data_IF_629675135881
#
_entry.id   IF_629675135881
#
_cell.length_a   1.000
_cell.length_b   1.000
_cell.length_c   1.000
_cell.angle_alpha   90.00
_cell.angle_beta   90.00
_cell.angle_gamma   90.00
#
_symmetry.space_group_name_H-M   'P 1'
#
loop_
_entity.id
_entity.type
_entity.pdbx_description
1 polymer ?
#
# COMPACT_ATOMS: atom_id res chain seq x y z
N UNK A 1 -17.55 7.38 17.42
CA UNK A 1 -16.30 6.39 17.29
C UNK A 1 -16.04 5.48 16.24
N UNK A 2 -14.85 6.07 15.31
CA UNK A 2 -14.51 5.02 14.46
C UNK A 2 -14.27 3.48 14.91
N UNK A 3 -13.81 2.74 14.55
CA UNK A 3 -13.37 1.17 14.15
C UNK A 3 -12.32 1.26 14.71
N UNK A 4 -10.97 2.26 14.31
CA UNK A 4 -9.87 2.43 14.32
C UNK A 4 -9.66 3.37 15.64
N UNK A 5 -10.47 3.65 16.52
CA UNK A 5 -9.87 4.61 16.91
C UNK A 5 -8.95 4.32 18.22
N UNK A 6 -7.92 5.52 18.53
CA UNK A 6 -6.55 4.71 19.08
C UNK A 6 -5.54 4.19 18.30
N UNK A 7 -6.05 3.60 17.63
CA UNK A 7 -4.88 3.03 16.40
C UNK A 7 -3.53 4.01 15.77
N UNK A 8 -2.43 3.62 15.99
CA UNK A 8 -1.61 4.39 15.23
C UNK A 8 -1.23 3.44 13.51
N UNK A 9 -1.23 4.51 12.57
CA UNK A 9 -0.88 4.38 11.11
C UNK A 9 0.21 4.57 10.30
N UNK A 10 1.44 4.31 9.72
CA UNK A 10 2.06 4.90 8.98
C UNK A 10 1.50 4.46 7.71
N UNK A 11 1.75 5.28 6.66
CA UNK A 11 1.36 4.96 5.79
C UNK A 11 2.25 5.33 4.63
N UNK A 12 3.25 4.58 3.81
CA UNK A 12 4.20 4.88 2.83
C UNK A 12 3.75 5.46 1.35
N UNK A 13 4.17 6.07 0.62
CA UNK A 13 3.74 6.71 -0.70
C UNK A 13 2.18 7.42 -0.77
N UNK A 14 1.94 7.91 0.36
CA UNK A 14 0.51 8.89 1.12
C UNK A 14 0.26 10.07 0.44
N UNK A 15 1.21 10.49 -0.24
CA UNK A 15 0.85 12.11 -1.15
C UNK A 15 -0.02 11.92 -2.67
N UNK A 16 -0.25 10.92 -2.89
CA UNK A 16 -1.46 10.63 -3.60
C UNK A 16 -1.52 9.37 -3.97
N UNK A 17 -2.87 8.88 -4.45
CA UNK A 17 -3.13 7.88 -5.56
C UNK A 17 -3.86 6.59 -3.95
N UNK A 18 -3.41 5.23 -4.19
CA UNK A 18 -3.64 4.44 -3.36
C UNK A 18 -3.49 4.44 -1.73
N UNK A 19 -2.59 4.96 -1.70
CA UNK A 19 -1.78 5.27 -0.51
C UNK A 19 -2.11 6.75 0.35
N UNK A 20 -2.87 7.79 -0.65
CA UNK A 20 -3.35 8.58 -0.17
C UNK A 20 -4.97 8.34 0.46
N UNK A 21 -5.36 7.56 -0.65
CA UNK A 21 -6.59 7.13 -0.17
C UNK A 21 -6.85 6.41 0.73
N UNK A 22 -5.83 4.99 1.15
CA UNK A 22 -5.64 4.46 2.64
C UNK A 22 -5.57 5.38 3.50
N UNK A 23 -4.62 6.22 3.65
CA UNK A 23 -4.18 7.23 5.03
C UNK A 23 -5.77 8.30 5.19
N UNK A 24 -6.46 8.51 4.02
CA UNK A 24 -8.04 9.04 4.51
C UNK A 24 -8.75 8.46 4.96
N UNK A 25 -8.96 6.79 4.67
CA UNK A 25 -9.79 6.24 5.12
C UNK A 25 -9.62 5.80 6.49
N UNK A 26 -8.16 5.21 6.46
CA UNK A 26 -7.86 4.70 7.97
C UNK A 26 -8.44 5.77 8.99
N UNK A 27 -7.90 7.28 8.66
CA UNK A 27 -7.97 8.27 9.67
C UNK A 27 -9.35 8.82 9.60
N UNK A 28 -10.52 8.35 8.75
CA UNK A 28 -11.68 8.60 8.47
C UNK A 28 -12.74 7.66 9.61
N UNK A 29 -11.88 6.49 10.18
CA UNK A 29 -11.73 5.32 11.23
C UNK A 29 -11.55 5.82 12.64
N UNK A 30 -11.28 6.97 12.46
CA UNK A 30 -9.95 7.42 14.17
C UNK A 30 -9.01 6.43 14.54
N UNK A 31 -8.04 6.13 13.51
CA UNK A 31 -6.44 5.99 13.32
C UNK A 31 -5.80 7.51 13.18
N UNK A 32 -4.75 7.57 14.10
CA UNK A 32 -3.88 8.60 14.12
C UNK A 32 -2.79 8.28 13.04
N UNK A 33 -2.71 9.04 11.49
CA UNK A 33 -1.96 8.83 10.58
C UNK A 33 -0.76 9.67 10.28
N UNK A 34 -0.03 8.72 10.15
CA UNK A 34 1.89 9.20 9.54
C UNK A 34 1.79 8.87 8.04
N UNK A 35 1.17 10.23 7.54
CA UNK A 35 1.82 10.22 6.17
C UNK A 35 3.50 10.19 5.92
N UNK A 36 3.90 9.42 5.52
CA UNK A 36 4.83 9.54 5.03
C UNK A 36 5.26 9.18 2.97
N UNK A 37 6.67 9.86 2.56
CA UNK A 37 6.79 9.60 1.04
C UNK A 37 8.19 10.87 0.60
N UNK A 38 8.65 11.02 -0.45
CA UNK A 38 9.55 11.57 -0.67
C UNK A 38 9.25 12.81 -0.96
N UNK A 39 8.33 13.63 -1.58
CA UNK A 39 7.72 14.78 -1.65
C UNK A 39 7.28 15.26 -0.36
N UNK A 40 7.51 15.77 0.02
CA UNK A 40 7.37 16.24 1.92
C UNK A 40 6.11 17.07 1.72
N UNK A 41 5.68 17.79 0.39
CA UNK A 41 4.42 18.81 0.30
C UNK A 41 3.13 18.17 0.10
N UNK A 42 3.32 16.79 -0.69
CA UNK A 42 2.23 16.17 -0.75
C UNK A 42 1.72 15.25 0.42
N UNK A 43 2.70 14.70 1.35
CA UNK A 43 2.19 14.52 2.37
C UNK A 43 1.27 15.27 3.38
N UNK A 44 2.02 16.17 2.97
CA UNK A 44 1.71 17.49 4.04
C UNK A 44 0.34 17.90 3.71
N UNK A 45 0.01 17.72 2.05
CA UNK A 45 -1.20 18.28 2.32
C UNK A 45 -2.38 16.96 2.19
N UNK A 46 -1.83 15.61 2.31
CA UNK A 46 -2.67 14.84 2.49
C UNK A 46 -2.86 14.80 3.89
N UNK A 47 -1.86 15.28 5.22
CA UNK A 47 -1.96 15.32 6.53
C UNK A 47 -3.03 16.41 7.09
N UNK A 48 -2.94 17.90 5.86
CA UNK A 48 -3.91 18.74 6.09
C UNK A 48 -5.55 18.36 5.52
N UNK A 49 -5.49 17.32 4.56
CA UNK A 49 -6.92 17.06 4.43
C UNK A 49 -7.63 16.38 5.26
N UNK A 50 -6.96 15.36 6.07
CA UNK A 50 -7.30 14.42 7.36
C UNK A 50 -7.40 15.10 8.23
N UNK A 51 -7.07 16.47 8.65
CA UNK A 51 -7.14 17.84 9.89
C UNK A 51 -8.49 18.13 8.92
N UNK A 52 -8.59 18.78 7.97
CA UNK A 52 -9.96 19.39 7.78
C UNK A 52 -11.22 18.43 7.72
N UNK A 53 -10.77 17.39 7.52
CA UNK A 53 -12.01 16.24 8.05
C UNK A 53 -12.32 15.96 8.96
N UNK A 54 -11.58 16.33 10.04
CA UNK A 54 -11.32 16.10 11.95
C UNK A 54 -10.76 14.90 12.06
N UNK A 55 -9.83 14.48 11.66
CA UNK A 55 -8.82 13.35 11.48
C UNK A 55 -7.70 13.92 12.28
N UNK A 56 -6.74 13.14 12.82
CA UNK A 56 -5.29 13.37 13.67
C UNK A 56 -4.23 13.01 12.46
N UNK A 57 -3.22 13.70 11.99
CA UNK A 57 -2.42 13.01 10.78
C UNK A 57 -0.91 14.00 11.22
N UNK A 58 0.06 13.64 10.78
CA UNK A 58 1.00 14.12 10.46
C UNK A 58 2.01 13.65 9.28
N UNK A 59 2.90 14.30 9.02
CA UNK A 59 3.30 13.99 7.77
C UNK A 59 4.80 14.14 7.87
N UNK A 60 5.66 13.25 7.14
CA UNK A 60 7.17 12.88 6.96
C UNK A 60 7.78 12.66 5.83
N UNK A 61 9.05 13.56 5.44
CA UNK A 61 9.37 13.29 4.37
C UNK A 61 10.51 11.62 4.50
N UNK A 62 10.52 10.45 3.51
CA UNK A 62 11.20 9.24 3.45
C UNK A 62 11.00 8.75 2.05
N UNK A 63 12.85 8.76 1.60
CA UNK A 63 12.70 7.90 0.47
C UNK A 63 13.10 6.50 1.09
N UNK A 64 11.96 5.55 0.46
CA UNK A 64 11.95 3.94 0.80
C UNK A 64 13.04 3.34 0.22
N UNK A 65 13.84 3.84 -0.32
CA UNK A 65 15.80 3.49 -0.89
C UNK A 65 16.23 3.54 0.28
N UNK A 66 16.32 4.39 0.64
CA UNK A 66 17.14 4.86 2.07
C UNK A 66 16.73 4.00 4.21
N UNK A 67 17.73 3.17 3.99
CA UNK A 67 17.36 2.34 5.70
C UNK A 67 17.32 3.51 6.29
N UNK A 68 18.11 4.15 6.52
CA UNK A 68 18.51 5.87 7.61
C UNK A 68 16.99 6.22 7.46
N UNK A 69 16.30 6.58 6.43
CA UNK A 69 15.05 7.26 6.45
C UNK A 69 13.67 6.56 6.64
N UNK A 70 14.09 5.19 6.21
CA UNK A 70 12.85 4.17 6.69
C UNK A 70 12.77 4.49 8.57
N UNK A 71 13.97 3.80 9.28
CA UNK A 71 14.66 3.44 10.93
C UNK A 71 13.55 5.24 11.31
N UNK A 72 14.02 6.35 10.45
CA UNK A 72 13.42 7.47 11.36
C UNK A 72 12.56 7.85 10.48
N UNK A 73 11.84 7.35 9.55
CA UNK A 73 10.24 7.60 9.51
C UNK A 73 9.23 6.88 10.58
N UNK A 74 9.96 5.68 11.10
CA UNK A 74 9.28 4.74 12.40
C UNK A 74 9.41 5.91 13.52
N UNK A 75 10.79 6.38 13.20
CA UNK A 75 11.01 7.10 14.82
C UNK A 75 9.59 8.33 15.05
N UNK A 76 9.72 8.79 14.04
CA UNK A 76 9.17 9.91 13.62
C UNK A 76 7.67 9.78 14.01
N UNK A 77 7.30 8.72 13.82
CA UNK A 77 5.42 8.11 13.91
C UNK A 77 5.09 7.72 15.65
N UNK A 78 6.53 7.30 16.26
CA UNK A 78 6.27 6.64 17.29
C UNK A 78 6.37 8.01 18.30
N UNK A 79 7.45 8.99 17.97
CA UNK A 79 7.60 10.16 18.95
C UNK A 79 6.28 11.33 18.75
N UNK A 80 5.65 11.09 17.89
CA UNK A 80 4.73 11.86 17.04
C UNK A 80 2.75 11.37 18.00
N UNK A 81 3.11 10.21 18.14
CA UNK A 81 2.11 8.85 18.39
C UNK A 81 1.88 8.41 19.58
N UNK A 82 2.81 8.20 20.09
CA UNK A 82 3.25 6.58 21.32
C UNK A 82 3.08 5.17 20.72
N UNK A 83 3.06 5.02 19.31
CA UNK A 83 2.97 3.45 19.08
C UNK A 83 2.85 3.71 17.57
N UNK A 84 2.49 2.23 17.01
CA UNK A 84 2.46 2.04 15.83
C UNK A 84 1.62 0.92 15.45
N UNK A 85 0.92 0.61 15.15
CA UNK A 85 -0.26 -0.54 14.94
C UNK A 85 -0.49 -1.18 13.79
N UNK A 86 -0.72 0.20 12.85
CA UNK A 86 -0.79 -0.50 11.24
C UNK A 86 -0.17 0.17 10.34
N UNK A 87 0.90 -0.85 9.45
CA UNK A 87 1.70 -0.32 8.74
C UNK A 87 1.13 -0.77 7.32
N UNK A 88 1.85 0.15 6.23
CA UNK A 88 1.33 0.33 4.77
C UNK A 88 2.29 0.28 4.38
N UNK A 89 2.64 -0.68 3.71
CA UNK A 89 3.65 -0.81 2.68
C UNK A 89 3.47 -0.40 1.30
N UNK A 90 2.76 0.56 0.39
CA UNK A 90 2.33 1.17 -0.41
C UNK A 90 3.77 1.86 -1.44
N UNK A 91 4.26 2.71 -1.25
CA UNK A 91 5.69 3.72 -1.81
C UNK A 91 6.37 2.45 -2.88
N UNK A 92 6.06 2.77 -4.43
CA UNK A 92 6.96 2.13 -5.01
C UNK A 92 7.38 2.43 -6.33
N UNK A 93 8.12 2.15 -7.15
CA UNK A 93 8.78 2.46 -8.47
C UNK A 93 8.29 1.57 -9.23
N UNK A 94 7.59 1.80 -10.40
CA UNK A 94 7.03 0.53 -11.01
C UNK A 94 8.36 0.19 -12.18
N UNK A 95 8.64 -0.60 -12.13
CA UNK A 95 9.39 -1.34 -13.32
C UNK A 95 8.84 -1.66 -14.39
N UNK A 96 8.10 -0.83 -16.02
CA UNK A 96 7.69 -0.95 -16.55
C UNK A 96 8.19 -1.14 -17.75
N UNK A 97 8.21 -2.21 -18.87
CA UNK A 97 8.75 -2.50 -20.38
C UNK A 97 9.02 -3.80 -20.14
N UNK A 98 9.22 -4.41 -21.57
CA UNK A 98 9.33 -5.66 -21.58
C UNK A 98 11.05 -6.07 -21.16
N UNK A 99 11.17 -7.65 -20.58
CA UNK A 99 12.06 -8.19 -20.25
C UNK A 99 13.36 -8.04 -20.71
N UNK A 100 13.17 -8.26 -22.58
CA UNK A 100 14.40 -8.21 -23.01
C UNK A 100 15.13 -6.86 -23.31
N UNK A 101 14.08 -5.52 -22.95
CA UNK A 101 14.71 -4.26 -23.19
C UNK A 101 14.68 -3.66 -21.68
N UNK A 102 14.21 -4.08 -20.75
CA UNK A 102 14.59 -3.45 -19.82
C UNK A 102 15.97 -2.67 -19.23
N UNK A 103 16.15 -2.04 -18.98
CA UNK A 103 17.72 -1.49 -17.86
C UNK A 103 17.42 -2.17 -16.79
N UNK A 104 18.32 -2.68 -16.43
CA UNK A 104 19.19 -3.16 -15.03
C UNK A 104 18.86 -2.29 -13.62
N UNK A 105 18.53 -1.04 -14.23
CA UNK A 105 18.69 0.03 -12.79
C UNK A 105 17.26 0.34 -12.85
N UNK A 106 16.35 0.00 -13.71
CA UNK A 106 14.98 -0.24 -13.78
C UNK A 106 14.27 -1.27 -12.79
N UNK A 107 14.79 -2.06 -12.99
CA UNK A 107 14.71 -3.49 -11.75
C UNK A 107 15.02 -2.79 -10.63
N UNK A 108 16.38 -2.92 -10.17
CA UNK A 108 16.67 -2.31 -9.10
C UNK A 108 15.92 -1.31 -8.32
N UNK A 109 15.73 -0.32 -9.19
CA UNK A 109 15.22 0.89 -8.38
C UNK A 109 13.38 0.13 -7.97
N UNK A 110 12.13 -1.10 -8.82
CA UNK A 110 11.50 -1.71 -8.22
C UNK A 110 11.44 -2.04 -7.14
N UNK A 111 13.04 -3.11 -7.41
CA UNK A 111 13.47 -3.97 -6.41
C UNK A 111 13.74 -2.98 -4.67
N UNK A 112 14.40 -2.35 -4.80
CA UNK A 112 14.86 -1.17 -3.61
C UNK A 112 13.73 -0.60 -2.99
N UNK A 113 12.52 -0.23 -3.91
CA UNK A 113 11.40 1.02 -3.55
C UNK A 113 9.98 -0.10 -3.19
N UNK A 114 10.08 -1.51 -3.46
CA UNK A 114 8.91 -2.63 -3.48
C UNK A 114 9.90 -3.24 -1.97
N UNK A 115 9.96 -4.69 -2.65
CA UNK A 115 10.05 -5.80 -1.57
C UNK A 115 11.28 -5.29 -0.54
N UNK A 116 12.27 -4.68 -0.71
CA UNK A 116 13.55 -4.74 -0.12
C UNK A 116 13.14 -3.12 1.07
N UNK A 117 12.50 -2.27 0.09
CA UNK A 117 11.82 -1.50 1.09
C UNK A 117 11.00 -1.71 2.39
N UNK A 118 9.47 -2.52 2.04
CA UNK A 118 8.64 -3.25 2.49
C UNK A 118 9.54 -4.37 3.93
N UNK A 119 10.35 -5.07 3.64
CA UNK A 119 10.97 -6.20 4.31
C UNK A 119 11.59 -4.72 5.70
N UNK A 120 12.89 -4.10 5.22
CA UNK A 120 12.87 -2.85 6.40
C UNK A 120 12.32 -2.38 6.94
N UNK A 121 11.47 -1.38 6.89
CA UNK A 121 10.21 -1.27 7.20
C UNK A 121 9.41 -2.07 8.51
N UNK A 122 9.13 -3.46 7.78
CA UNK A 122 8.19 -4.37 8.40
C UNK A 122 9.51 -4.96 9.76
N UNK A 123 10.80 -5.09 9.53
CA UNK A 123 11.86 -5.36 10.70
C UNK A 123 11.84 -4.28 11.51
N UNK A 124 11.69 -2.63 11.32
CA UNK A 124 11.68 -1.98 11.64
C UNK A 124 10.74 -1.75 12.88
N UNK A 125 9.21 -1.59 12.06
CA UNK A 125 7.88 -1.94 12.75
C UNK A 125 7.62 -3.08 13.86
N UNK A 126 8.13 -4.08 13.37
CA UNK A 126 8.02 -5.17 14.22
C UNK A 126 8.33 -5.33 15.96
N UNK A 127 8.56 -5.23 16.48
CA UNK A 127 8.71 -4.35 17.84
C UNK A 127 7.66 -3.96 18.32
N UNK A 128 7.14 -3.01 17.70
CA UNK A 128 5.92 -1.58 17.97
C UNK A 128 4.44 -2.45 17.58
N UNK A 129 4.27 -3.35 16.74
CA UNK A 129 3.45 -3.74 16.19
C UNK A 129 3.11 -5.05 17.07
N UNK A 130 4.11 -5.88 17.66
CA UNK A 130 3.61 -7.29 18.26
C UNK A 130 3.32 -6.56 20.03
N UNK A 131 4.01 -5.50 20.42
CA UNK A 131 3.51 -4.87 21.45
C UNK A 131 1.40 -4.64 20.79
N UNK A 132 1.10 -3.92 20.36
CA UNK A 132 -0.26 -3.24 19.54
C UNK A 132 -0.49 -4.73 18.79
N UNK A 133 -0.55 -5.63 18.90
CA UNK A 133 -0.83 -6.75 18.02
C UNK A 133 -1.69 -6.60 16.32
N UNK A 134 -0.47 -5.74 16.06
CA UNK A 134 -0.69 -5.02 14.62
C UNK A 134 -0.91 -5.66 13.51
N UNK A 135 -1.10 -4.81 12.14
CA UNK A 135 -0.81 -5.55 11.06
C UNK A 135 -0.21 -4.86 10.02
N UNK A 136 0.59 -5.57 9.01
CA UNK A 136 1.07 -5.01 8.20
C UNK A 136 0.15 -5.33 6.75
N UNK A 137 -0.23 -4.24 5.78
CA UNK A 137 -0.97 -4.30 5.18
C UNK A 137 0.47 -4.02 3.64
N UNK A 138 0.58 -4.95 2.77
CA UNK A 138 1.70 -4.88 1.54
C UNK A 138 1.12 -4.66 0.61
N UNK A 139 1.24 -3.62 -0.78
CA UNK A 139 0.58 -3.11 -1.77
C UNK A 139 0.83 -4.15 -2.77
N UNK A 140 0.46 -4.95 -3.15
CA UNK A 140 0.81 -6.09 -4.27
C UNK A 140 0.01 -5.58 -5.47
N UNK A 141 0.06 -6.54 -6.34
CA UNK A 141 -0.76 -5.95 -8.00
C UNK A 141 -1.82 -7.31 -8.35
N UNK A 142 -2.62 -7.27 -8.93
CA UNK A 142 -3.66 -8.14 -9.98
C UNK A 142 -2.56 -8.12 -11.25
N UNK A 143 -2.07 -7.07 -11.58
CA UNK A 143 -0.79 -7.57 -12.72
C UNK A 143 0.12 -8.98 -12.86
N UNK A 144 0.43 -9.29 -11.20
CA UNK A 144 1.11 -10.29 -11.19
C UNK A 144 0.46 -11.60 -11.40
N UNK A 145 -1.34 -11.71 -11.17
CA UNK A 145 -2.03 -12.83 -11.62
C UNK A 145 -1.77 -12.95 -12.87
N UNK A 146 -1.70 -12.19 -13.81
CA UNK A 146 -1.90 -12.22 -15.33
C UNK A 146 -0.39 -12.34 -15.80
N UNK A 147 -0.23 -13.07 -17.04
CA UNK A 147 0.63 -13.47 -17.91
C UNK A 147 0.20 -12.42 -19.46
N UNK A 148 0.71 -11.38 -19.38
CA UNK A 148 0.29 -10.46 -20.39
C UNK A 148 1.42 -9.32 -21.16
N UNK A 149 1.46 -9.04 -22.58
CA UNK A 149 2.73 -8.65 -22.87
C UNK A 149 3.12 -7.37 -23.32
N UNK A 150 2.70 -6.59 -22.18
CA UNK A 150 2.72 -4.98 -22.10
C UNK A 150 3.33 -4.47 -21.23
N UNK A 151 4.09 -5.48 -20.63
CA UNK A 151 5.48 -4.74 -19.86
C UNK A 151 5.21 -5.07 -18.92
N UNK A 152 4.51 -5.49 -17.85
CA UNK A 152 4.68 -5.45 -17.08
C UNK A 152 5.14 -6.98 -15.78
N UNK A 153 6.23 -7.98 -16.89
CA UNK A 153 6.68 -8.75 -16.14
C UNK A 153 7.80 -8.27 -14.80
N UNK A 154 8.62 -7.56 -14.88
CA UNK A 154 9.64 -7.37 -13.85
C UNK A 154 8.89 -6.37 -12.78
N UNK A 155 7.78 -6.05 -12.53
CA UNK A 155 6.68 -5.46 -11.82
C UNK A 155 6.05 -6.58 -11.50
N UNK A 156 5.14 -7.44 -11.83
CA UNK A 156 5.12 -8.20 -11.65
C UNK A 156 5.78 -9.43 -10.41
N UNK A 157 7.33 -9.52 -10.88
CA UNK A 157 8.26 -10.31 -10.00
C UNK A 157 8.83 -9.54 -8.70
N UNK A 158 8.71 -8.29 -8.77
CA UNK A 158 8.89 -7.34 -7.89
C UNK A 158 7.83 -7.73 -6.77
N UNK A 159 6.32 -7.59 -6.94
CA UNK A 159 5.33 -7.99 -6.76
C UNK A 159 4.92 -9.18 -5.94
N UNK A 160 5.50 -10.08 -6.36
CA UNK A 160 5.20 -11.62 -6.82
C UNK A 160 6.25 -11.62 -4.94
N UNK A 161 8.07 -11.19 -5.38
CA UNK A 161 8.74 -11.35 -3.89
C UNK A 161 8.30 -10.71 -2.87
N UNK A 162 7.37 -9.71 -2.69
CA UNK A 162 6.78 -9.03 -1.85
C UNK A 162 5.71 -9.52 -0.84
N UNK A 163 4.49 -10.58 -1.95
CA UNK A 163 3.91 -11.78 -1.61
C UNK A 163 4.55 -12.90 -0.91
N UNK A 164 4.94 -13.31 -1.29
CA UNK A 164 6.31 -14.66 -0.86
C UNK A 164 6.60 -14.16 0.76
N UNK A 165 7.72 -12.72 0.75
CA UNK A 165 7.31 -12.45 2.24
C UNK A 165 6.53 -11.67 2.98
N UNK A 166 5.21 -11.72 2.68
CA UNK A 166 4.05 -11.54 3.43
C UNK A 166 3.59 -12.71 4.05
N UNK A 167 3.88 -14.23 3.53
CA UNK A 167 3.53 -15.13 3.85
C UNK A 167 4.18 -15.46 4.88
N UNK A 168 5.72 -15.39 4.86
CA UNK A 168 6.70 -15.58 5.23
C UNK A 168 6.56 -15.35 6.56
N UNK A 169 6.48 -13.94 7.07
CA UNK A 169 6.41 -13.47 8.08
C UNK A 169 4.61 -13.49 8.55
N UNK A 170 3.95 -13.96 8.22
CA UNK A 170 2.40 -14.20 8.37
C UNK A 170 2.52 -15.67 9.60
N UNK A 171 3.24 -16.54 8.93
CA UNK A 171 3.62 -17.41 10.19
C UNK A 171 4.55 -17.33 11.25
N UNK A 172 5.78 -16.35 10.90
CA UNK A 172 6.62 -15.92 12.09
C UNK A 172 6.19 -15.29 12.91
N UNK A 173 5.18 -13.83 12.76
CA UNK A 173 4.94 -13.64 13.75
C UNK A 173 3.47 -13.55 14.03
N UNK A 174 3.11 -14.33 13.63
CA UNK A 174 1.58 -15.04 14.06
C UNK A 174 1.06 -15.21 15.49
N UNK A 175 2.33 -15.91 15.98
CA UNK A 175 2.22 -16.55 17.68
C UNK A 175 2.40 -15.08 18.42
N UNK A 176 2.62 -14.00 17.63
CA UNK A 176 3.04 -12.72 18.61
C UNK A 176 1.75 -11.78 18.45
N UNK A 177 0.54 -12.46 17.77
CA UNK A 177 -0.35 -11.91 17.25
C UNK A 177 -0.33 -10.50 16.39
N UNK A 178 0.48 -10.24 15.03
CA UNK A 178 0.74 -9.21 14.51
C UNK A 178 0.38 -10.27 12.79
N UNK A 179 -0.61 -9.67 12.28
CA UNK A 179 -0.99 -10.40 10.87
C UNK A 179 -0.08 -9.17 9.78
N UNK A 180 -0.03 -9.90 9.02
CA UNK A 180 0.42 -9.49 7.53
C UNK A 180 -0.41 -10.53 6.73
N UNK A 181 -0.79 -9.05 5.83
CA UNK A 181 -1.69 -9.26 4.78
C UNK A 181 -1.59 -8.72 3.12
N UNK A 182 -1.42 -9.41 2.08
CA UNK A 182 -1.41 -8.05 0.99
C UNK A 182 -2.92 -8.04 0.18
N UNK A 183 -2.62 -6.57 -0.39
CA UNK A 183 -4.14 -6.00 -0.79
C UNK A 183 -3.49 -5.61 -2.20
N UNK A 184 -4.32 -6.10 -3.19
CA UNK A 184 -3.87 -6.29 -4.63
C UNK A 184 -4.94 -5.24 -5.33
N UNK A 185 -5.14 -3.80 -5.59
CA UNK A 185 -6.36 -2.86 -5.81
C UNK A 185 -5.95 -2.73 -7.06
N UNK A 186 -6.78 -2.41 -8.03
CA UNK A 186 -6.97 -1.70 -9.14
C UNK A 186 -7.53 -0.22 -8.77
N UNK A 187 -6.67 0.53 -8.90
CA UNK A 187 -7.38 2.31 -8.83
C UNK A 187 -7.57 3.16 -9.24
N UNK A 188 -8.20 3.89 -9.37
CA UNK A 188 -8.25 5.36 -10.39
C UNK A 188 -7.20 5.95 -9.64
N UNK A 189 -5.70 5.81 -9.68
CA UNK A 189 -4.88 6.95 -9.36
C UNK A 189 -4.60 7.54 -10.86
N UNK A 190 -3.95 8.76 -10.19
CA UNK A 190 -3.34 9.85 -10.63
C UNK A 190 -2.62 9.34 -11.91
N UNK A 191 -1.87 7.88 -11.96
CA UNK A 191 -1.55 7.61 -13.77
C UNK A 191 -2.33 6.62 -14.11
N UNK A 192 -3.34 6.39 -13.51
CA UNK A 192 -4.59 5.72 -14.29
C UNK A 192 -5.70 7.25 -14.72
N UNK A 193 -5.69 7.98 -14.25
CA UNK A 193 -6.61 9.38 -14.83
C UNK A 193 -5.96 9.73 -15.70
N UNK A 194 -4.31 10.17 -15.78
CA UNK A 194 -3.86 10.40 -17.15
C UNK A 194 -3.61 9.96 -18.20
N UNK A 195 -3.61 8.53 -17.95
CA UNK A 195 -3.70 7.63 -19.09
C UNK A 195 -5.58 7.57 -19.72
N UNK A 196 -6.31 7.77 -18.95
CA UNK A 196 -7.53 7.46 -19.42
C UNK A 196 -8.25 8.81 -20.40
N UNK A 197 -7.60 10.13 -19.57
CA UNK A 197 -6.90 11.50 -20.65
C UNK A 197 -6.51 11.15 -21.34
N UNK A 198 -5.53 10.74 -21.62
CA UNK A 198 -4.35 10.70 -22.62
C UNK A 198 -4.79 10.08 -24.29
N UNK A 199 -5.30 8.79 -23.79
CA UNK A 199 -5.87 7.00 -24.25
C UNK A 199 -7.14 6.69 -24.09
N UNK A 200 -8.63 7.53 -23.82
CA UNK A 200 -9.70 7.42 -23.93
C UNK A 200 -10.25 6.07 -24.52
N UNK A 201 -9.69 6.35 -25.36
CA UNK A 201 -10.52 4.61 -26.29
C UNK A 201 -9.75 3.34 -25.86
N UNK A 202 -8.60 2.97 -25.36
CA UNK A 202 -7.63 2.16 -24.73
C UNK A 202 -8.05 2.16 -22.87
N UNK A 203 -8.31 3.28 -22.21
CA UNK A 203 -9.01 3.29 -21.12
C UNK A 203 -10.69 2.31 -21.28
N UNK A 204 -11.18 2.86 -21.89
CA UNK A 204 -12.25 1.98 -22.19
C UNK A 204 -12.61 0.86 -22.30
N UNK A 205 -11.88 0.33 -23.47
CA UNK A 205 -10.94 -1.16 -23.59
C UNK A 205 -10.79 -1.44 -22.15
N UNK A 206 -10.00 -1.08 -21.87
CA UNK A 206 -9.80 -1.93 -20.58
C UNK A 206 -10.52 -2.00 -19.42
N UNK A 207 -11.47 -1.32 -19.41
CA UNK A 207 -12.67 -1.08 -18.34
C UNK A 207 -13.90 -2.19 -18.44
N UNK A 208 -13.83 -2.30 -20.07
CA UNK A 208 -14.97 -3.38 -20.81
C UNK A 208 -14.06 -4.69 -20.55
N UNK A 209 -13.07 -4.94 -20.17
CA UNK A 209 -12.40 -6.09 -19.72
C UNK A 209 -12.92 -6.76 -17.82
N UNK A 210 -13.16 -5.52 -17.29
CA UNK A 210 -13.16 -5.68 -15.45
C UNK A 210 -14.42 -6.15 -15.80
N UNK A 211 -14.62 -7.17 -14.87
CA UNK A 211 -16.08 -7.84 -14.54
C UNK A 211 -17.38 -6.72 -14.30
N UNK A 212 -16.93 -5.52 -13.15
CA UNK A 212 -17.52 -5.12 -12.70
C UNK A 212 -18.13 -3.41 -13.43
N UNK A 213 -17.06 -4.01 -14.47
CA UNK A 213 -17.38 -2.57 -15.57
C UNK A 213 -16.69 -0.80 -15.33
N UNK A 214 -16.46 -1.04 -13.92
CA UNK A 214 -15.52 0.13 -13.49
C UNK A 214 -13.77 0.37 -12.87
N UNK A 215 -13.52 0.95 -12.59
CA UNK A 215 -11.95 1.12 -11.83
C UNK A 215 -12.76 1.57 -10.43
N UNK A 216 -11.95 0.87 -9.90
CA UNK A 216 -12.56 1.65 -8.46
C UNK A 216 -11.81 2.98 -7.54
N UNK A 217 -12.57 3.50 -6.97
CA UNK A 217 -12.01 4.57 -5.92
C UNK A 217 -10.55 4.53 -5.01
N UNK A 218 -9.48 4.77 -4.58
CA UNK A 218 -8.75 4.51 -4.11
C UNK A 218 -9.37 5.06 -2.78
N UNK A 219 -9.78 5.25 -2.14
CA UNK A 219 -10.41 6.05 -0.80
C UNK A 219 -11.56 4.83 -0.38
N UNK A 220 -12.68 4.93 -1.69
CA UNK A 220 -14.12 4.61 -0.90
C UNK A 220 -14.10 3.18 -1.09
N UNK A 221 -12.55 2.37 -2.33
CA UNK A 221 -12.91 0.87 -2.34
C UNK A 221 -11.93 0.31 -1.76
N UNK A 222 -10.19 0.98 -2.11
CA UNK A 222 -9.47 0.40 -1.52
C UNK A 222 -8.79 1.31 -0.24
N UNK A 223 -9.37 2.03 0.11
CA UNK A 223 -8.93 2.54 1.25
C UNK A 223 -10.13 1.92 2.41
N UNK A 224 -11.26 1.89 2.20
CA UNK A 224 -12.23 0.79 3.00
C UNK A 224 -11.46 -0.47 2.94
N UNK A 225 -11.23 -0.97 1.83
CA UNK A 225 -10.70 -3.17 2.05
C UNK A 225 -9.34 -2.45 3.20
N UNK A 226 -8.30 -1.72 3.30
CA UNK A 226 -7.49 -1.80 4.35
C UNK A 226 -7.74 -1.32 5.33
N UNK A 227 -8.88 -0.41 5.70
CA UNK A 227 -9.83 -0.35 7.15
C UNK A 227 -10.32 -1.65 7.37
N UNK A 228 -10.82 -2.58 6.69
CA UNK A 228 -11.24 -4.08 6.90
C UNK A 228 -10.32 -4.61 7.41
N UNK A 229 -9.23 -4.81 6.99
CA UNK A 229 -8.21 -5.72 7.01
C UNK A 229 -7.25 -5.10 8.24
N UNK A 230 -7.60 -3.79 8.63
CA UNK A 230 -6.51 -3.22 9.86
C UNK A 230 -7.88 -3.04 11.10
N UNK A 231 -9.27 -3.26 11.18
CA UNK A 231 -9.97 -3.36 12.16
C UNK A 231 -10.26 -5.04 12.66
N UNK A 232 -11.29 -4.86 13.59
CA UNK A 232 -11.89 -5.73 14.36
C UNK A 232 -12.22 -7.22 13.53
N UNK A 233 -13.10 -6.75 11.66
CA UNK A 233 -13.53 -7.96 11.16
C UNK A 233 -12.41 -8.58 10.45
N UNK A 234 -11.11 -8.16 10.13
CA UNK A 234 -9.97 -8.67 9.70
C UNK A 234 -9.09 -9.18 10.54
N UNK A 235 -9.32 -9.58 11.92
CA UNK A 235 -8.68 -10.19 13.07
C UNK A 235 -7.95 -11.56 12.98
N UNK A 236 -8.92 -12.54 11.70
CA UNK A 236 -8.68 -14.11 11.67
C UNK A 236 -8.08 -14.27 10.60
N UNK A 237 -7.67 -13.00 9.48
CA UNK A 237 -6.47 -12.62 8.07
C UNK A 237 -5.41 -11.85 8.47
N UNK A 238 -4.51 -13.44 8.62
CA UNK A 238 -2.98 -13.65 8.30
C UNK A 238 -2.73 -13.97 6.95
N UNK A 239 -1.57 -13.89 6.33
CA UNK A 239 -1.08 -14.53 5.25
C UNK A 239 -1.76 -14.77 3.75
N UNK A 240 -2.64 -14.12 3.77
CA UNK A 240 -3.10 -13.90 2.63
C UNK A 240 -3.17 -12.82 2.04
N UNK A 241 -3.66 -12.38 0.46
CA UNK A 241 -3.99 -11.66 -0.30
C UNK A 241 -5.33 -11.38 -0.51
N UNK A 242 -5.42 -10.31 -0.42
CA UNK A 242 -7.57 -9.78 -0.89
C UNK A 242 -7.15 -8.86 -1.89
N UNK A 243 -7.93 -9.53 -2.73
CA UNK A 243 -7.97 -8.81 -4.43
C UNK A 243 -9.09 -8.01 -4.41
N UNK A 244 -8.73 -6.73 -4.85
CA UNK A 244 -10.04 -5.58 -4.89
C UNK A 244 -9.53 -4.53 -6.24
N UNK A 245 -9.93 -5.37 -7.27
CA UNK A 245 -9.71 -5.08 -8.26
C UNK A 245 -11.17 -5.17 -9.54
N UNK A 246 -12.41 -5.24 -8.75
CA UNK A 246 -13.18 -5.06 -9.77
C UNK A 246 -13.54 -7.16 -10.75
N UNK A 247 -12.80 -7.81 -10.09
CA UNK A 247 -12.36 -8.96 -10.70
C UNK A 247 -11.28 -9.42 -11.73
N UNK A 248 -10.77 -8.27 -12.27
CA UNK A 248 -10.18 -7.93 -13.13
C UNK A 248 -8.92 -8.80 -12.95
N UNK A 249 -8.59 -9.41 -12.12
CA UNK A 249 -7.29 -10.83 -12.02
C UNK A 249 -7.63 -11.77 -12.09
N UNK A 250 -9.04 -12.11 -11.62
CA UNK A 250 -9.60 -13.19 -11.73
C UNK A 250 -9.53 -14.43 -12.73
N UNK A 251 -9.61 -13.88 -13.93
CA UNK A 251 -9.76 -14.71 -15.40
C UNK A 251 -8.83 -15.33 -15.58
N UNK A 252 -7.79 -16.32 -14.38
CA UNK A 252 -6.51 -17.24 -14.60
C UNK A 252 -6.35 -17.83 -13.47
N UNK A 253 -7.38 -17.82 -12.18
CA UNK A 253 -6.98 -19.02 -11.12
C UNK A 253 -7.87 -19.99 -11.32
#
# INVERSE_FOLDING_TARGET
MGILDGRVALVTGAGQGVGEGIALALAAEGARVMAAGRTLSKVKATAEQIARRGGTAQATACDVKSESDIRACVDATLDAFGGLDILVNNAQEVPLGLLVSLQRDQLEAGWLSGPLAAFTFMQAAYPHLKQGRGVVINLATSAALRSDPIGYGAYAAVKEAMRAMSRAAAYEWGPDGVRVVCLMPLARSPGYVEWERTRPEEAAAFVATVPLRFVGECEQDIGRAAVFLAGPDGRYITGSTLVVDGGQGGQGV
#
